data_IF_428548516336
#
_entry.id   IF_428548516336
#
_cell.length_a   1.000
_cell.length_b   1.000
_cell.length_c   1.000
_cell.angle_alpha   90.00
_cell.angle_beta   90.00
_cell.angle_gamma   90.00
#
_symmetry.space_group_name_H-M   'P 1'
#
loop_
_entity.id
_entity.type
_entity.pdbx_description
1 polymer ?
#
# COMPACT_ATOMS: atom_id res chain seq x y z
N UNK A 1 -58.78 -10.84 27.30
CA UNK A 1 -57.06 -10.53 28.46
C UNK A 1 -56.15 -11.30 28.34
N UNK A 2 -55.56 -11.93 27.04
CA UNK A 2 -54.69 -12.25 26.86
C UNK A 2 -53.83 -12.72 25.41
N UNK A 3 -53.91 -11.46 24.76
CA UNK A 3 -53.01 -11.20 23.83
C UNK A 3 -51.87 -10.37 23.51
N UNK A 4 -51.33 -9.64 24.79
CA UNK A 4 -50.62 -8.57 24.62
C UNK A 4 -49.26 -8.72 25.29
N UNK A 5 -48.54 -10.56 25.58
CA UNK A 5 -47.28 -10.63 25.87
C UNK A 5 -46.40 -11.15 25.13
N UNK A 6 -47.02 -11.25 23.82
CA UNK A 6 -46.14 -12.20 23.05
C UNK A 6 -44.94 -11.42 21.77
N UNK A 7 -45.32 -10.40 21.44
CA UNK A 7 -44.54 -8.81 21.18
C UNK A 7 -43.56 -8.20 21.91
N UNK A 8 -42.93 -8.23 23.07
CA UNK A 8 -42.45 -7.62 23.81
C UNK A 8 -40.88 -8.66 23.83
N UNK A 9 -41.37 -9.76 23.84
CA UNK A 9 -40.03 -11.26 24.22
C UNK A 9 -39.52 -11.24 22.46
N UNK A 10 -40.23 -10.79 21.60
CA UNK A 10 -39.39 -10.82 20.14
C UNK A 10 -38.42 -9.63 19.35
N UNK A 11 -38.71 -8.18 20.34
CA UNK A 11 -37.92 -7.35 20.21
C UNK A 11 -36.71 -7.54 21.39
N UNK A 12 -36.85 -8.37 22.01
CA UNK A 12 -35.81 -8.04 22.90
C UNK A 12 -34.55 -9.11 22.54
N UNK A 13 -34.70 -10.67 21.79
CA UNK A 13 -34.03 -11.56 20.97
C UNK A 13 -33.58 -10.44 20.13
N UNK A 14 -33.91 -10.20 19.64
CA UNK A 14 -33.10 -9.50 18.25
C UNK A 14 -31.97 -8.27 18.74
N UNK A 15 -31.92 -7.81 20.02
CA UNK A 15 -31.03 -6.81 20.19
C UNK A 15 -29.73 -7.53 20.65
N UNK A 16 -30.21 -8.76 20.89
CA UNK A 16 -28.91 -9.22 21.91
C UNK A 16 -28.10 -10.25 20.75
N UNK A 17 -28.33 -10.55 19.27
CA UNK A 17 -27.62 -10.73 18.19
C UNK A 17 -26.89 -9.70 17.54
N UNK A 18 -27.06 -8.67 17.54
CA UNK A 18 -26.49 -7.42 16.93
C UNK A 18 -25.19 -6.70 18.02
N UNK A 19 -24.52 -7.45 19.01
CA UNK A 19 -23.64 -7.25 19.44
C UNK A 19 -22.23 -8.24 19.20
N UNK A 20 -21.93 -8.95 18.81
CA UNK A 20 -21.12 -10.34 18.63
C UNK A 20 -20.43 -9.54 16.81
N UNK A 21 -21.02 -9.09 16.34
CA UNK A 21 -20.69 -8.63 15.24
C UNK A 21 -19.85 -7.56 15.00
N UNK A 22 -20.03 -6.31 16.00
CA UNK A 22 -19.25 -5.10 16.32
C UNK A 22 -18.06 -5.09 16.59
N UNK A 23 -17.55 -6.18 17.11
CA UNK A 23 -16.25 -6.45 18.13
C UNK A 23 -15.44 -6.81 17.32
N UNK A 24 -16.00 -7.95 16.86
CA UNK A 24 -14.66 -8.25 14.71
C UNK A 24 -14.74 -7.66 14.43
N UNK A 25 -15.47 -6.81 13.19
CA UNK A 25 -15.25 -5.33 12.79
C UNK A 25 -14.45 -4.36 13.44
N UNK A 26 -14.24 -3.82 14.79
CA UNK A 26 -13.56 -2.87 15.33
C UNK A 26 -12.16 -3.59 15.57
N UNK A 27 -11.79 -5.18 16.32
CA UNK A 27 -10.86 -5.69 16.27
C UNK A 27 -9.98 -5.61 15.07
N UNK A 28 -10.49 -5.71 13.74
CA UNK A 28 -10.23 -5.89 12.43
C UNK A 28 -10.07 -4.50 11.63
N UNK A 29 -10.95 -3.29 12.19
CA UNK A 29 -10.70 -1.92 11.74
C UNK A 29 -9.34 -1.50 12.35
N UNK A 30 -8.52 -2.12 13.39
CA UNK A 30 -7.70 -1.40 14.28
C UNK A 30 -5.78 -1.82 13.46
N UNK A 31 -6.57 -3.78 12.77
CA UNK A 31 -5.36 -4.34 12.08
C UNK A 31 -5.34 -3.35 10.97
N UNK A 32 -6.43 -3.09 10.24
CA UNK A 32 -6.36 -2.01 8.82
C UNK A 32 -5.21 -0.99 9.09
N UNK A 33 -6.01 0.22 10.37
CA UNK A 33 -5.32 0.84 10.23
C UNK A 33 -3.92 1.10 10.62
N UNK A 34 -3.77 0.24 11.45
CA UNK A 34 -2.14 0.09 11.58
C UNK A 34 -1.21 -0.13 10.53
N UNK A 35 -1.91 -0.83 9.64
CA UNK A 35 -1.30 -1.58 8.44
C UNK A 35 -1.17 0.03 7.61
N UNK A 36 -2.26 0.35 7.39
CA UNK A 36 -2.37 1.96 6.50
C UNK A 36 -1.17 2.78 7.10
N UNK A 37 -1.18 3.01 8.33
CA UNK A 37 -0.05 3.87 8.68
C UNK A 37 1.23 3.70 8.92
N UNK A 38 1.04 2.33 8.38
CA UNK A 38 2.51 1.61 8.46
C UNK A 38 3.54 1.48 9.51
N UNK A 39 2.54 0.81 10.60
CA UNK A 39 3.13 0.49 11.63
C UNK A 39 3.96 -1.15 11.56
N UNK A 40 3.02 -2.04 11.01
CA UNK A 40 3.52 -3.24 10.73
C UNK A 40 4.79 -3.26 9.67
N UNK A 41 6.26 -3.77 10.35
CA UNK A 41 7.22 -3.84 9.90
C UNK A 41 7.19 -5.27 9.59
N UNK A 42 8.52 -5.73 8.67
CA UNK A 42 8.62 -7.20 8.58
C UNK A 42 10.09 -7.34 8.96
N UNK A 43 10.61 -8.43 8.82
CA UNK A 43 11.98 -8.79 9.46
C UNK A 43 12.64 -9.40 8.38
N UNK A 44 14.27 -8.94 8.20
CA UNK A 44 15.26 -8.89 6.92
C UNK A 44 14.54 -10.55 5.78
N UNK A 45 14.49 -11.66 6.69
CA UNK A 45 14.27 -12.58 6.20
C UNK A 45 13.05 -12.76 5.71
N UNK A 46 11.90 -11.99 5.80
CA UNK A 46 10.60 -12.04 5.49
C UNK A 46 10.79 -11.67 4.06
N UNK A 47 11.45 -10.45 3.61
CA UNK A 47 11.67 -9.30 2.77
C UNK A 47 12.53 -10.53 1.89
N UNK A 48 13.21 -11.36 1.64
CA UNK A 48 13.72 -12.52 0.60
C UNK A 48 12.72 -12.48 -0.30
N UNK A 49 13.16 -13.01 -1.55
CA UNK A 49 12.25 -13.71 -2.05
C UNK A 49 11.68 -12.79 -3.21
N UNK A 50 10.62 -13.77 -4.34
CA UNK A 50 10.04 -12.34 -5.44
C UNK A 50 8.76 -12.25 -5.02
N UNK A 51 8.37 -11.26 -5.18
CA UNK A 51 7.24 -10.55 -4.81
C UNK A 51 6.37 -9.62 -5.91
N UNK A 52 5.06 -10.30 -6.43
CA UNK A 52 4.37 -9.74 -7.59
C UNK A 52 3.84 -8.33 -6.91
N UNK A 53 3.19 -7.55 -8.40
CA UNK A 53 2.33 -6.47 -8.15
C UNK A 53 1.07 -6.97 -7.93
N UNK A 54 0.38 -6.26 -7.37
CA UNK A 54 -0.92 -6.81 -6.99
C UNK A 54 -2.03 -5.96 -7.02
N UNK A 55 -1.79 -4.15 -6.26
CA UNK A 55 -2.48 -3.30 -6.52
C UNK A 55 -1.25 -2.21 -6.28
N UNK A 56 -1.99 -0.63 -6.41
CA UNK A 56 -1.73 0.51 -6.00
C UNK A 56 -1.28 0.22 -4.06
N UNK A 57 -0.34 0.66 -3.70
CA UNK A 57 -0.04 1.14 -2.45
C UNK A 57 -0.08 2.62 -1.81
N UNK A 58 -0.84 2.80 -0.59
CA UNK A 58 -0.99 3.99 -0.25
C UNK A 58 -0.39 3.37 1.47
N UNK A 59 0.24 4.19 2.37
CA UNK A 59 0.16 4.82 4.02
C UNK A 59 0.80 5.94 4.51
N UNK A 60 0.47 6.14 5.54
CA UNK A 60 0.27 7.54 6.03
C UNK A 60 1.20 7.59 7.19
N UNK A 61 1.73 8.34 7.37
CA UNK A 61 3.32 8.62 8.11
C UNK A 61 2.67 8.87 9.61
N UNK A 62 2.04 8.89 10.24
CA UNK A 62 0.97 8.87 11.32
C UNK A 62 -0.59 9.04 11.65
N UNK A 63 -1.00 8.48 12.36
CA UNK A 63 -2.18 8.57 13.12
C UNK A 63 -2.94 9.73 12.07
N UNK A 64 -2.16 11.03 13.00
CA UNK A 64 -2.68 12.22 12.54
C UNK A 64 -3.15 12.39 11.36
N UNK A 65 -2.09 11.98 10.45
CA UNK A 65 -2.09 12.82 8.97
C UNK A 65 -3.38 11.64 8.54
N UNK A 66 -3.27 10.24 9.27
CA UNK A 66 -4.37 9.43 8.62
C UNK A 66 -6.12 10.14 8.72
N UNK A 67 -5.87 10.58 10.08
CA UNK A 67 -7.10 11.13 10.66
C UNK A 67 -7.57 12.29 9.68
N UNK A 68 -6.81 13.54 9.82
CA UNK A 68 -7.01 14.48 8.88
C UNK A 68 -7.06 14.03 7.94
N UNK A 69 -6.87 13.03 6.69
CA UNK A 69 -7.20 13.12 5.31
C UNK A 69 -8.30 12.14 5.72
N UNK A 70 -9.50 12.13 6.27
CA UNK A 70 -10.60 11.26 6.41
C UNK A 70 -10.34 9.63 7.06
N UNK A 71 -9.87 9.38 7.35
CA UNK A 71 -9.53 7.87 8.30
C UNK A 71 -9.22 6.87 7.29
N UNK A 72 -9.18 5.13 7.37
CA UNK A 72 -8.91 4.68 6.59
C UNK A 72 -9.70 4.45 4.98
N UNK A 73 -10.77 5.43 4.85
CA UNK A 73 -11.01 5.29 3.52
C UNK A 73 -10.42 6.12 2.79
N UNK A 74 -9.59 6.76 3.04
CA UNK A 74 -8.55 7.80 2.33
C UNK A 74 -7.35 7.25 1.57
N UNK A 75 -7.03 6.17 2.52
CA UNK A 75 -5.96 5.11 1.71
C UNK A 75 -6.45 4.74 0.77
N UNK A 76 -7.82 4.03 0.22
CA UNK A 76 -8.69 3.74 -0.82
C UNK A 76 -8.89 4.78 -1.91
N UNK A 77 -9.07 5.88 -1.37
CA UNK A 77 -9.61 7.33 -2.60
C UNK A 77 -7.83 7.48 -2.96
N UNK A 78 -6.72 7.09 -2.33
CA UNK A 78 -5.38 7.67 -3.12
C UNK A 78 -5.19 6.48 -3.91
N UNK A 79 -5.00 5.20 -3.25
CA UNK A 79 -4.89 3.80 -4.34
C UNK A 79 -5.56 4.42 -5.94
N UNK A 80 -7.11 4.35 -5.37
CA UNK A 80 -8.23 5.05 -6.81
C UNK A 80 -7.81 6.04 -7.75
N UNK A 81 -7.22 7.02 -7.40
CA UNK A 81 -6.33 8.07 -7.85
C UNK A 81 -5.09 7.59 -8.60
N UNK A 82 -3.93 6.81 -8.13
CA UNK A 82 -2.96 6.59 -8.58
C UNK A 82 -3.08 5.33 -9.70
N UNK A 83 -4.14 4.65 -9.43
CA UNK A 83 -4.28 3.07 -10.47
C UNK A 83 -4.47 3.77 -11.74
N UNK A 84 -4.90 4.72 -12.24
CA UNK A 84 -4.89 5.38 -13.58
C UNK A 84 -3.26 5.64 -14.01
N UNK A 85 -2.49 6.39 -13.08
CA UNK A 85 -0.87 6.33 -13.56
C UNK A 85 0.03 5.19 -13.72
N UNK A 86 -0.63 4.42 -12.85
CA UNK A 86 0.43 2.72 -13.02
C UNK A 86 0.16 2.25 -14.04
N UNK A 87 -1.45 2.00 -14.60
CA UNK A 87 -1.65 1.21 -15.89
C UNK A 87 -1.19 2.44 -17.10
N UNK A 88 -1.04 3.49 -16.93
CA UNK A 88 -0.62 4.56 -18.13
C UNK A 88 1.18 4.44 -18.47
N UNK A 89 1.75 4.39 -16.92
CA UNK A 89 3.19 3.65 -17.54
C UNK A 89 3.66 2.41 -17.31
N UNK A 90 2.85 1.38 -17.54
CA UNK A 90 2.16 0.13 -18.16
C UNK A 90 2.38 -0.89 -16.71
N UNK A 91 2.25 -0.48 -15.71
CA UNK A 91 2.34 -1.38 -14.45
C UNK A 91 1.42 -2.48 -14.26
N UNK A 92 1.68 -3.69 -14.26
CA UNK A 92 0.51 -4.85 -14.04
C UNK A 92 1.03 -5.61 -13.20
N UNK A 93 0.44 -7.02 -12.91
CA UNK A 93 0.29 -7.77 -11.98
C UNK A 93 1.22 -8.91 -13.21
N UNK A 94 1.23 -8.83 -14.07
CA UNK A 94 1.50 -9.82 -15.37
C UNK A 94 3.21 -9.64 -15.79
N UNK A 95 3.87 -8.18 -15.40
CA UNK A 95 4.47 -7.70 -16.20
C UNK A 95 5.54 -6.95 -14.66
N UNK A 96 5.17 -6.81 -13.40
CA UNK A 96 5.79 -6.21 -12.82
C UNK A 96 6.33 -6.79 -11.44
N UNK A 97 7.44 -7.27 -11.01
CA UNK A 97 7.77 -7.80 -9.90
C UNK A 97 9.13 -7.49 -9.41
N UNK A 98 9.36 -7.61 -8.47
CA UNK A 98 10.76 -7.27 -7.52
C UNK A 98 11.04 -8.71 -7.03
N UNK A 99 12.15 -9.30 -6.95
CA UNK A 99 13.13 -10.08 -6.07
C UNK A 99 14.06 -9.71 -4.94
N UNK A 100 14.04 -9.71 -4.10
CA UNK A 100 15.20 -9.45 -3.13
C UNK A 100 16.19 -10.47 -2.61
N UNK A 101 17.17 -10.07 -2.81
CA UNK A 101 18.56 -11.46 -2.26
C UNK A 101 19.07 -11.17 -0.86
N UNK A 102 20.04 -12.22 -0.83
CA UNK A 102 20.42 -12.62 0.96
C UNK A 102 21.81 -11.54 0.47
N UNK A 103 22.37 -11.57 -0.26
CA UNK A 103 24.20 -10.73 -0.51
C UNK A 103 23.34 -9.08 -0.82
N UNK A 104 21.94 -8.49 -0.73
CA UNK A 104 21.74 -7.44 -0.87
C UNK A 104 21.56 -6.89 -2.34
N UNK A 105 21.58 -7.54 -3.03
CA UNK A 105 21.09 -7.52 -4.55
C UNK A 105 19.31 -7.74 -4.97
N UNK A 106 19.16 -6.66 -6.15
CA UNK A 106 17.13 -7.17 -5.91
C UNK A 106 17.57 -7.31 -7.80
N UNK A 107 16.71 -7.78 -7.76
CA UNK A 107 16.48 -8.06 -10.18
C UNK A 107 14.91 -7.63 -9.66
N UNK A 108 14.28 -7.67 -11.09
CA UNK A 108 12.70 -7.73 -11.61
C UNK A 108 12.66 -7.14 -12.52
N UNK A 109 11.15 -6.65 -12.82
CA UNK A 109 10.37 -6.12 -13.88
C UNK A 109 10.00 -4.73 -13.76
N UNK A 110 9.74 -4.00 -14.38
CA UNK A 110 8.53 -2.51 -13.81
C UNK A 110 8.21 -2.74 -15.49
N UNK A 111 7.10 -3.07 -15.87
CA UNK A 111 6.31 -2.67 -16.78
C UNK A 111 6.89 -3.58 -18.16
N UNK A 112 7.56 -5.05 -17.53
CA UNK A 112 8.30 -5.27 -18.28
C UNK A 112 9.65 -5.24 -18.53
N UNK A 113 10.44 -3.80 -18.32
CA UNK A 113 11.87 -3.35 -18.68
C UNK A 113 12.90 -4.13 -17.49
N UNK A 114 13.76 -4.14 -17.20
CA UNK A 114 14.33 -5.17 -16.41
C UNK A 114 14.94 -4.09 -15.76
N UNK A 115 14.70 -4.47 -14.51
CA UNK A 115 15.70 -4.02 -13.33
C UNK A 115 16.22 -4.37 -12.44
N UNK A 116 17.27 -4.06 -12.32
CA UNK A 116 18.50 -4.82 -11.34
C UNK A 116 19.16 -3.48 -10.88
N UNK A 117 19.62 -3.72 -9.16
CA UNK A 117 20.39 -2.77 -8.73
C UNK A 117 21.21 -3.84 -7.36
N UNK A 118 21.28 -2.94 -6.23
CA UNK A 118 21.28 -3.23 -4.67
C UNK A 118 20.09 -2.73 -3.95
N UNK A 119 20.07 -3.37 -2.91
CA UNK A 119 19.17 -2.75 -1.35
C UNK A 119 20.14 -2.70 -0.24
N UNK A 120 19.69 -1.73 0.65
CA UNK A 120 20.02 -1.87 1.73
C UNK A 120 18.56 -1.80 2.40
N UNK A 121 17.82 -3.00 3.76
CA UNK A 121 17.03 -2.86 4.26
C UNK A 121 17.24 -2.51 5.93
N UNK A 122 16.40 -1.41 6.28
CA UNK A 122 16.44 -1.60 8.20
C UNK A 122 15.32 -1.88 8.70
N UNK A 123 15.28 -3.36 9.41
CA UNK A 123 13.60 -3.63 9.65
C UNK A 123 12.96 -2.90 10.64
N UNK A 124 14.09 -2.24 11.53
CA UNK A 124 13.59 -1.16 12.62
C UNK A 124 12.71 -0.20 12.54
N UNK A 125 13.45 0.21 11.42
CA UNK A 125 12.34 1.74 10.32
C UNK A 125 11.27 1.00 9.61
N UNK A 126 11.73 -0.06 8.94
CA UNK A 126 11.28 -0.71 8.02
C UNK A 126 11.87 0.13 6.78
N UNK A 127 12.69 0.99 6.34
CA UNK A 127 13.62 1.59 5.35
C UNK A 127 14.01 0.40 4.29
N UNK A 128 14.02 0.68 2.95
CA UNK A 128 14.58 0.58 2.40
C UNK A 128 15.56 1.09 1.71
N UNK A 129 16.64 0.86 1.38
CA UNK A 129 17.53 1.91 0.62
C UNK A 129 17.55 1.21 -0.99
N UNK A 130 17.28 1.59 -1.69
CA UNK A 130 17.73 1.00 -3.04
C UNK A 130 18.34 1.85 -4.12
N UNK A 131 19.19 1.54 -4.67
CA UNK A 131 20.23 1.75 -5.69
C UNK A 131 20.18 1.56 -7.01
N UNK A 132 19.54 1.53 -7.92
CA UNK A 132 20.12 1.27 -9.69
C UNK A 132 20.68 2.17 -10.20
N UNK A 133 21.23 2.04 -11.18
CA UNK A 133 22.19 2.50 -11.84
C UNK A 133 22.36 4.19 -12.33
N UNK A 134 21.08 4.56 -12.25
CA UNK A 134 20.76 5.89 -12.56
C UNK A 134 20.19 6.89 -11.48
N UNK A 135 19.71 5.70 -10.54
CA UNK A 135 18.97 6.93 -9.30
C UNK A 135 19.21 5.41 -8.05
N UNK A 136 19.11 6.36 -6.40
CA UNK A 136 18.92 6.17 -5.50
C UNK A 136 17.19 6.58 -4.77
N UNK A 137 16.79 5.74 -4.53
CA UNK A 137 15.53 5.78 -3.67
C UNK A 137 15.49 4.74 -2.47
N UNK A 138 14.46 6.02 -1.63
CA UNK A 138 14.39 5.58 0.02
C UNK A 138 12.74 4.90 -0.20
N UNK A 139 12.78 3.64 0.08
CA UNK A 139 11.50 2.76 0.29
C UNK A 139 11.02 2.33 1.52
N UNK A 140 9.86 2.49 1.79
CA UNK A 140 9.35 1.60 3.25
C UNK A 140 8.31 0.91 2.97
N UNK A 141 8.80 -0.03 3.65
CA UNK A 141 8.17 -1.67 3.62
C UNK A 141 7.17 -1.63 5.02
N UNK A 142 6.57 -2.26 4.80
CA UNK A 142 5.02 -2.42 5.97
C UNK A 142 4.13 -3.50 5.45
N UNK A 143 3.96 -4.61 6.19
CA UNK A 143 3.18 -5.85 6.39
C UNK A 143 1.85 -5.52 5.51
N UNK A 144 1.31 -6.06 4.71
CA UNK A 144 -0.34 -6.12 4.27
C UNK A 144 -1.35 -7.04 4.22
N UNK A 145 -2.29 -7.62 4.60
CA UNK A 145 -3.21 -8.68 4.81
C UNK A 145 -2.46 -9.85 4.39
N UNK A 146 -2.18 -9.09 2.64
CA UNK A 146 -1.55 -10.88 1.46
C UNK A 146 -0.34 -10.12 1.18
N UNK A 147 0.43 -9.51 2.15
CA UNK A 147 2.06 -9.51 1.48
C UNK A 147 2.54 -8.38 2.25
N UNK A 148 3.40 -7.65 1.41
CA UNK A 148 3.68 -6.11 1.89
C UNK A 148 3.51 -5.38 0.68
N UNK A 149 3.47 -3.71 1.62
CA UNK A 149 3.58 -2.80 0.85
C UNK A 149 5.06 -2.01 0.95
N UNK A 150 5.54 -1.44 -0.55
CA UNK A 150 6.28 -0.88 -1.03
C UNK A 150 6.06 0.50 -1.24
N UNK A 151 6.28 1.68 -0.47
CA UNK A 151 5.49 3.20 -0.42
C UNK A 151 6.88 4.38 -0.67
N UNK A 152 6.73 4.89 -1.58
CA UNK A 152 7.72 6.20 -1.32
C UNK A 152 7.00 6.90 -0.86
N UNK A 153 7.71 7.68 -0.46
CA UNK A 153 7.24 9.77 -0.37
C UNK A 153 6.75 10.23 -1.80
N UNK A 154 5.38 10.67 -1.45
CA UNK A 154 4.49 10.89 -3.10
C UNK A 154 5.42 11.34 -3.85
N UNK A 155 6.12 12.93 -3.52
CA UNK A 155 7.20 13.69 -4.24
C UNK A 155 8.06 12.91 -5.54
N UNK A 156 8.88 11.43 -4.58
CA UNK A 156 9.55 10.42 -4.90
C UNK A 156 9.02 10.03 -5.83
N UNK A 157 7.87 8.99 -5.85
CA UNK A 157 7.15 8.61 -6.31
C UNK A 157 6.74 9.19 -7.94
N UNK A 158 6.59 10.17 -7.59
CA UNK A 158 6.44 10.89 -9.16
C UNK A 158 7.56 11.06 -9.57
N UNK A 159 8.29 11.34 -9.10
CA UNK A 159 9.67 11.64 -9.81
C UNK A 159 10.30 10.26 -10.72
N UNK A 160 9.92 8.72 -10.01
CA UNK A 160 10.27 7.72 -10.60
C UNK A 160 9.12 7.45 -11.66
N UNK A 161 8.15 7.79 -11.53
CA UNK A 161 7.25 7.41 -12.80
C UNK A 161 7.71 8.35 -13.95
N UNK A 162 7.77 10.17 -13.34
CA UNK A 162 8.50 10.81 -14.87
C UNK A 162 9.64 10.28 -15.00
N UNK A 163 10.36 9.81 -15.02
CA UNK A 163 11.80 8.73 -15.09
C UNK A 163 10.94 7.46 -16.19
N UNK A 164 10.43 6.45 -15.62
CA UNK A 164 9.99 5.95 -16.22
C UNK A 164 9.29 6.12 -17.67
N UNK A 165 8.54 7.22 -17.64
CA UNK A 165 7.83 7.54 -18.30
C UNK A 165 8.77 8.20 -19.79
N UNK A 166 10.02 8.47 -19.33
CA UNK A 166 10.45 9.55 -20.43
C UNK A 166 11.77 8.14 -21.07
N UNK A 167 11.84 6.89 -20.34
CA UNK A 167 12.45 5.80 -21.11
C UNK A 167 11.46 5.23 -21.91
N UNK A 168 9.97 4.94 -21.78
CA UNK A 168 8.77 4.66 -22.56
C UNK A 168 7.94 4.64 -23.80
N UNK A 169 8.61 6.38 -23.95
CA UNK A 169 8.29 7.00 -25.32
C UNK A 169 6.23 7.59 -24.60
N UNK A 170 5.94 7.05 -23.53
CA UNK A 170 4.44 7.39 -23.22
C UNK A 170 4.79 8.91 -22.44
N UNK A 171 3.96 10.02 -23.34
CA UNK A 171 3.62 11.47 -23.05
C UNK A 171 2.73 11.31 -22.46
N UNK A 172 2.36 12.12 -21.71
CA UNK A 172 1.53 13.06 -21.04
C UNK A 172 1.12 13.35 -19.49
N UNK A 173 2.36 13.68 -19.48
CA UNK A 173 2.62 14.00 -17.56
C UNK A 173 1.94 15.01 -17.01
N UNK A 174 0.97 15.40 -17.48
CA UNK A 174 0.05 16.71 -16.89
C UNK A 174 -0.52 16.17 -15.93
N UNK A 175 -1.59 15.48 -15.91
CA UNK A 175 -2.06 14.56 -14.70
C UNK A 175 -1.02 14.47 -13.31
N UNK A 176 -0.29 13.81 -13.63
CA UNK A 176 0.72 13.42 -12.24
C UNK A 176 1.03 14.83 -11.35
N UNK A 177 1.15 16.09 -11.69
CA UNK A 177 1.45 17.15 -11.07
C UNK A 177 0.25 17.25 -10.26
N UNK A 178 -0.42 17.21 -10.36
CA UNK A 178 -1.80 17.27 -9.41
C UNK A 178 -1.64 16.23 -8.63
N UNK A 179 -1.32 15.13 -8.41
CA UNK A 179 -1.62 14.42 -7.40
C UNK A 179 -0.69 14.70 -6.36
N UNK A 180 0.32 15.14 -6.08
CA UNK A 180 1.58 15.39 -5.34
C UNK A 180 1.22 16.39 -4.74
N UNK A 181 0.10 16.96 -4.55
CA UNK A 181 -0.71 18.09 -3.88
C UNK A 181 -1.46 17.96 -3.05
N UNK A 182 -2.18 16.58 -3.58
CA UNK A 182 -3.30 15.86 -3.07
C UNK A 182 -3.02 15.06 -1.63
N UNK A 183 -1.69 14.53 -1.66
CA UNK A 183 -1.11 13.27 -0.48
C UNK A 183 0.05 14.40 0.09
N UNK A 184 0.20 15.00 0.44
CA UNK A 184 0.76 15.58 2.14
C UNK A 184 0.60 14.80 2.78
N UNK A 185 1.42 13.86 3.39
CA UNK A 185 1.81 13.14 4.02
C UNK A 185 1.62 11.84 4.03
N UNK A 186 1.33 11.20 2.77
CA UNK A 186 0.99 10.16 2.35
C UNK A 186 2.23 9.65 1.39
N UNK A 187 2.48 8.03 1.86
CA UNK A 187 3.65 7.17 1.03
C UNK A 187 2.43 6.26 0.19
N UNK A 188 3.31 6.20 -1.38
CA UNK A 188 2.26 5.70 -2.42
C UNK A 188 3.31 5.18 -3.02
N UNK A 189 2.93 4.06 -3.40
CA UNK A 189 3.57 2.62 -4.00
C UNK A 189 2.79 1.60 -4.47
N UNK A 190 3.40 0.50 -4.20
CA UNK A 190 3.19 -0.72 -4.88
C UNK A 190 2.72 -1.47 -3.54
N UNK A 191 1.10 -2.13 -3.41
CA UNK A 191 1.05 -3.54 -2.89
C UNK A 191 1.73 -4.92 -3.93
N UNK A 192 2.33 -5.67 -2.97
CA UNK A 192 2.94 -6.73 -3.72
C UNK A 192 2.82 -8.10 -2.61
N UNK A 193 2.47 -9.34 -3.78
CA UNK A 193 2.22 -10.41 -3.32
C UNK A 193 3.39 -11.50 -3.34
N UNK A 194 3.81 -12.53 -2.82
CA UNK A 194 4.64 -13.26 -2.73
C UNK A 194 4.18 -14.50 -3.88
N UNK A 195 5.24 -14.69 -4.77
CA UNK A 195 4.99 -15.40 -5.80
C UNK A 195 5.99 -16.74 -5.72
#
# INVERSE_FOLDING_TARGET
MRKTFFGLTLVALLLAAGCTSLNGLLHDGNSLLNMVIGHYKIGQDELLGSWGYSAPGCAFTSEKLLAKAGGAVAAGRIKDKIAPAFNFVGVKASNTYLTFEADGGFSGKLDGLPLRGTYQYNPSTGTLQMNVLLFSATAYITRTTNGLALTFDSSKLLSLIQLASSLTSSGDLHTLGELSKDFDGARVGFELKRQ
#
